data_IF_223864777693
#
_entry.id   IF_223864777693
#
_cell.length_a   1.000
_cell.length_b   1.000
_cell.length_c   1.000
_cell.angle_alpha   90.00
_cell.angle_beta   90.00
_cell.angle_gamma   90.00
#
_symmetry.space_group_name_H-M   'P 1'
#
loop_
_entity.id
_entity.type
_entity.pdbx_description
1 polymer ?
#
# COMPACT_ATOMS: atom_id res chain seq x y z
N UNK A 1 8.60 19.85 14.01
CA UNK A 1 9.37 19.05 13.26
C UNK A 1 8.50 18.40 11.86
N UNK A 2 8.65 19.46 10.53
CA UNK A 2 8.05 18.99 9.56
C UNK A 2 8.97 17.37 9.15
N UNK A 3 7.67 16.56 9.10
CA UNK A 3 7.54 14.74 8.77
C UNK A 3 7.75 14.84 8.09
N UNK A 4 8.94 14.85 6.90
CA UNK A 4 8.88 14.30 5.63
C UNK A 4 8.02 13.07 5.13
N UNK A 5 6.97 13.32 4.47
CA UNK A 5 5.87 12.84 4.24
C UNK A 5 6.96 11.81 3.09
N UNK A 6 6.78 10.75 2.97
CA UNK A 6 6.68 9.39 2.07
C UNK A 6 6.37 10.06 0.97
N UNK A 7 7.25 9.57 -0.55
CA UNK A 7 6.73 9.74 -1.62
C UNK A 7 5.33 9.05 -1.95
N UNK A 8 4.45 9.21 -2.63
CA UNK A 8 3.29 8.46 -3.13
C UNK A 8 3.92 7.82 -4.49
N UNK A 9 3.81 6.31 -4.46
CA UNK A 9 4.31 5.68 -6.11
C UNK A 9 3.23 4.50 -5.88
N UNK A 10 1.84 4.92 -6.82
CA UNK A 10 1.26 4.16 -6.92
C UNK A 10 1.45 3.17 -7.97
N UNK A 11 1.00 1.75 -8.25
CA UNK A 11 1.35 1.02 -9.34
C UNK A 11 0.03 1.18 -10.55
N UNK A 12 0.51 1.22 -11.40
CA UNK A 12 -0.71 0.89 -12.85
C UNK A 12 -2.44 0.22 -12.11
N UNK A 13 -2.11 -0.46 -11.68
CA UNK A 13 -3.22 -1.41 -11.62
C UNK A 13 -4.13 -0.98 -10.12
N UNK A 14 -2.68 -0.49 -9.64
CA UNK A 14 -3.56 0.41 -8.26
C UNK A 14 -4.42 2.04 -8.26
N UNK A 15 -3.84 2.81 -9.02
CA UNK A 15 -4.48 3.64 -9.84
C UNK A 15 -5.57 3.40 -10.75
N UNK A 16 -5.90 2.13 -11.55
CA UNK A 16 -6.84 1.74 -11.91
C UNK A 16 -8.06 1.60 -11.12
N UNK A 17 -8.14 0.94 -10.44
CA UNK A 17 -8.68 0.23 -9.37
C UNK A 17 -9.25 1.37 -8.34
N UNK A 18 -8.23 2.26 -8.15
CA UNK A 18 -8.74 3.80 -7.28
C UNK A 18 -9.97 4.53 -7.97
N UNK A 19 -9.62 4.50 -9.33
CA UNK A 19 -10.39 5.54 -10.39
C UNK A 19 -11.67 4.83 -10.33
N UNK A 20 -11.82 3.21 -10.32
CA UNK A 20 -13.21 2.86 -10.31
C UNK A 20 -13.65 3.11 -8.87
N UNK A 21 -13.00 2.82 -7.85
CA UNK A 21 -13.66 3.07 -6.60
C UNK A 21 -14.14 4.07 -6.41
N UNK A 22 -13.26 5.40 -6.93
CA UNK A 22 -13.77 7.12 -7.07
C UNK A 22 -15.41 6.91 -7.87
N UNK A 23 -15.47 5.84 -9.06
CA UNK A 23 -16.94 6.03 -9.66
C UNK A 23 -18.09 5.13 -8.87
N UNK A 24 -17.53 4.25 -8.53
CA UNK A 24 -18.38 3.61 -7.62
C UNK A 24 -19.05 3.56 -6.25
N UNK A 25 -17.80 4.02 -5.45
CA UNK A 25 -17.86 4.39 -4.28
C UNK A 25 -17.29 5.72 -3.79
N UNK A 26 -17.54 6.53 -3.68
CA UNK A 26 -17.64 8.33 -3.44
C UNK A 26 -16.62 8.03 -2.43
N UNK A 27 -17.99 7.61 -0.85
CA UNK A 27 -17.46 7.39 -0.02
C UNK A 27 -16.38 6.54 0.62
N UNK A 28 -15.68 5.41 -0.40
CA UNK A 28 -14.95 4.67 0.14
C UNK A 28 -13.01 5.28 -0.25
N UNK A 29 -13.81 6.17 -1.67
CA UNK A 29 -12.58 6.35 -1.98
C UNK A 29 -11.85 7.73 -1.40
N UNK A 30 -12.62 8.11 -0.95
CA UNK A 30 -12.41 9.47 0.07
C UNK A 30 -12.21 8.87 1.25
N UNK A 31 -12.30 8.14 1.82
CA UNK A 31 -11.89 6.94 2.99
C UNK A 31 -10.31 6.57 2.88
N UNK A 32 -10.14 5.88 1.32
CA UNK A 32 -9.12 5.44 1.09
C UNK A 32 -7.76 6.95 0.63
N UNK A 33 -7.87 8.10 0.30
CA UNK A 33 -7.51 8.97 -0.05
C UNK A 33 -7.01 9.57 1.31
N UNK A 34 -7.74 9.68 2.88
CA UNK A 34 -7.22 9.77 3.99
C UNK A 34 -6.08 8.69 4.66
N UNK A 35 -6.30 7.42 4.40
CA UNK A 35 -5.48 6.91 4.64
C UNK A 35 -4.04 6.60 4.22
N UNK A 36 -4.46 6.96 2.65
CA UNK A 36 -2.90 6.79 1.89
C UNK A 36 -2.47 7.89 2.39
N UNK A 37 -2.90 9.29 2.66
CA UNK A 37 -2.15 10.19 3.83
C UNK A 37 -1.35 10.11 4.80
N UNK A 38 -1.98 9.56 5.56
CA UNK A 38 -1.67 8.63 6.74
C UNK A 38 -0.36 7.98 6.23
N UNK A 39 -0.67 6.64 5.55
CA UNK A 39 0.30 6.15 5.49
C UNK A 39 1.88 6.99 4.88
N UNK A 40 1.47 8.25 3.91
CA UNK A 40 2.78 8.62 3.46
C UNK A 40 3.43 9.65 4.71
N UNK A 41 2.56 9.68 5.83
CA UNK A 41 3.46 10.28 6.85
C UNK A 41 3.88 9.47 7.62
N UNK A 42 3.41 8.31 8.16
CA UNK A 42 3.86 7.30 9.13
C UNK A 42 3.59 5.87 8.12
N UNK A 43 4.14 5.00 6.98
CA UNK A 43 4.35 4.12 6.72
C UNK A 43 4.28 3.15 7.73
N UNK A 44 4.74 2.85 8.69
CA UNK A 44 4.88 2.21 9.50
C UNK A 44 3.43 1.66 10.36
N UNK A 45 2.15 2.29 10.16
CA UNK A 45 0.62 2.02 10.62
C UNK A 45 0.23 0.89 9.66
N UNK A 46 0.76 0.19 9.47
CA UNK A 46 0.75 -1.03 9.15
C UNK A 46 -0.61 -1.85 10.03
N UNK A 47 -1.46 -3.12 9.62
CA UNK A 47 -2.10 -4.03 10.47
C UNK A 47 -1.30 -4.99 10.01
N UNK A 48 -0.52 -5.08 9.53
CA UNK A 48 0.49 -6.08 9.71
C UNK A 48 1.04 -6.65 8.45
N UNK A 49 1.44 -7.65 8.35
CA UNK A 49 2.46 -8.36 7.08
C UNK A 49 1.48 -9.55 6.29
N UNK A 50 1.56 -9.79 4.74
CA UNK A 50 1.29 -10.54 3.67
C UNK A 50 1.72 -11.68 3.86
N UNK A 51 1.71 -13.01 4.05
CA UNK A 51 1.88 -14.10 4.01
C UNK A 51 1.61 -14.92 2.50
N UNK A 52 2.36 -15.71 2.01
CA UNK A 52 1.64 -16.30 0.86
C UNK A 52 2.45 -15.59 -0.66
N UNK A 53 1.45 -15.82 -1.36
CA UNK A 53 2.63 -15.22 -2.36
C UNK A 53 2.35 -13.17 -2.96
N UNK A 54 2.05 -12.85 -1.61
CA UNK A 54 2.40 -11.38 -1.42
C UNK A 54 3.33 -11.49 0.09
N UNK A 55 4.03 -12.47 0.00
CA UNK A 55 5.22 -12.70 1.23
C UNK A 55 5.89 -10.99 1.05
N UNK A 56 5.99 -10.42 2.25
CA UNK A 56 6.91 -9.55 2.49
C UNK A 56 6.17 -8.06 2.40
N UNK A 57 5.08 -7.92 1.79
CA UNK A 57 3.93 -6.59 1.56
C UNK A 57 3.57 -6.48 3.06
N UNK A 58 3.08 -4.90 3.16
CA UNK A 58 2.36 -4.64 3.88
C UNK A 58 0.84 -4.63 4.08
N UNK A 59 0.29 -4.92 4.57
CA UNK A 59 -1.60 -4.52 4.67
C UNK A 59 -1.95 -3.24 5.81
N UNK A 60 -2.80 -2.66 5.05
CA UNK A 60 -3.61 -1.78 5.84
C UNK A 60 -5.42 -1.82 5.53
N UNK A 61 -5.92 -1.88 6.20
CA UNK A 61 -7.84 -1.80 6.45
C UNK A 61 -8.02 -0.49 6.28
N UNK A 62 -9.14 0.18 5.35
CA UNK A 62 -9.95 1.20 5.46
C UNK A 62 -11.41 1.12 5.58
N UNK A 63 -12.35 1.40 6.17
CA UNK A 63 -13.48 1.44 6.22
C UNK A 63 -14.19 0.27 7.18
N UNK A 64 -14.07 -0.16 8.54
CA UNK A 64 -14.17 -1.08 8.85
C UNK A 64 -13.97 -2.31 8.27
N UNK A 65 -12.97 -2.68 7.92
CA UNK A 65 -12.44 -3.85 6.58
C UNK A 65 -13.28 -3.98 5.33
N UNK A 66 -13.92 -2.62 5.15
CA UNK A 66 -14.20 -3.17 3.58
C UNK A 66 -13.25 -3.05 2.29
N UNK A 67 -12.01 -2.34 2.57
CA UNK A 67 -11.53 -2.20 1.62
C UNK A 67 -9.61 -2.85 2.31
N UNK A 68 -8.72 -3.34 1.76
CA UNK A 68 -7.36 -3.58 1.94
C UNK A 68 -6.50 -3.34 1.07
N UNK A 69 -5.54 -1.93 1.04
CA UNK A 69 -4.67 -1.55 1.02
C UNK A 69 -3.23 -2.58 0.57
N UNK A 70 -2.91 -2.52 -0.67
CA UNK A 70 -1.65 -3.51 -0.32
C UNK A 70 -0.76 -2.92 -0.62
N UNK A 71 0.47 -2.17 0.40
CA UNK A 71 1.68 -1.31 0.21
C UNK A 71 3.29 -1.88 0.42
N UNK A 72 4.10 -1.36 0.25
CA UNK A 72 5.47 -1.59 0.48
C UNK A 72 6.31 -0.18 0.82
N UNK A 73 7.10 -0.36 1.81
CA UNK A 73 7.55 0.68 2.32
C UNK A 73 9.26 0.67 2.04
N UNK A 74 10.20 1.44 1.41
CA UNK A 74 11.39 1.14 0.72
C UNK A 74 12.31 0.61 1.91
N UNK A 75 11.81 2.12 2.92
CA UNK A 75 13.30 1.91 4.14
C UNK A 75 13.30 0.68 4.70
N UNK A 76 12.16 0.28 5.27
CA UNK A 76 11.65 -1.27 5.80
C UNK A 76 12.29 -2.58 4.53
N UNK A 77 11.84 -2.24 3.62
CA UNK A 77 12.40 -2.84 2.09
C UNK A 77 14.30 -3.52 2.33
N UNK A 78 14.74 -2.22 2.14
CA UNK A 78 15.96 -2.50 2.08
C UNK A 78 16.57 -2.80 3.42
N UNK A 79 16.21 -2.60 4.43
CA UNK A 79 16.58 -3.07 5.95
C UNK A 79 16.19 -4.92 6.14
N UNK A 80 15.22 -4.76 5.56
CA UNK A 80 15.08 -6.87 5.39
C UNK A 80 15.91 -7.48 4.08
N UNK A 81 15.84 -6.33 3.06
CA UNK A 81 16.82 -7.24 1.76
C UNK A 81 18.00 -7.67 2.10
N UNK A 82 18.58 -6.75 2.78
CA UNK A 82 19.96 -7.12 3.82
C UNK A 82 19.92 -8.34 4.30
N UNK A 83 18.77 -9.24 4.65
CA UNK A 83 18.59 -10.12 5.13
C UNK A 83 17.75 -11.51 4.31
N UNK A 84 17.26 -10.99 3.38
CA UNK A 84 16.46 -11.45 2.44
C UNK A 84 17.08 -11.55 0.75
N UNK A 85 17.70 -12.34 0.29
CA UNK A 85 17.65 -12.45 -1.48
C UNK A 85 16.79 -11.92 -2.78
N UNK A 86 15.26 -11.41 -1.97
CA UNK A 86 14.13 -11.33 -2.98
C UNK A 86 14.45 -9.29 -3.03
N UNK A 87 14.69 -8.82 -3.52
CA UNK A 87 15.20 -7.58 -3.96
C UNK A 87 13.57 -7.32 -5.06
N UNK A 88 12.91 -5.77 -4.21
CA UNK A 88 11.98 -5.78 -5.30
C UNK A 88 12.81 -5.10 -6.75
N UNK A 89 12.27 -5.80 -8.10
CA UNK A 89 12.54 -5.25 -9.08
C UNK A 89 12.34 -3.74 -9.39
N UNK A 90 12.10 -2.53 -8.57
CA UNK A 90 11.74 -1.34 -8.56
C UNK A 90 12.86 -0.66 -7.27
N UNK A 91 13.51 -1.23 -7.09
CA UNK A 91 13.97 -1.08 -5.81
C UNK A 91 15.32 0.18 -6.20
N UNK A 92 15.97 0.03 -7.62
CA UNK A 92 17.18 0.69 -7.59
C UNK A 92 17.15 2.14 -8.79
N UNK A 93 15.63 2.09 -8.76
CA UNK A 93 14.89 3.38 -9.40
C UNK A 93 14.14 4.28 -8.43
N UNK A 94 13.76 4.07 -7.33
CA UNK A 94 12.77 4.71 -6.35
C UNK A 94 13.51 4.98 -5.40
N UNK A 95 13.59 6.35 -4.57
CA UNK A 95 14.51 6.67 -3.75
C UNK A 95 13.92 5.92 -2.17
N UNK A 96 14.22 6.15 -1.11
CA UNK A 96 14.02 5.27 0.35
C UNK A 96 12.93 5.86 1.25
N UNK A 97 12.64 7.47 0.82
CA UNK A 97 11.57 8.11 1.26
C UNK A 97 10.29 8.02 0.23
N UNK A 98 10.13 6.07 -0.01
CA UNK A 98 8.94 6.08 -0.70
C UNK A 98 8.10 4.59 -0.16
N UNK A 99 6.58 5.01 -0.83
CA UNK A 99 5.49 4.07 -0.19
C UNK A 99 4.89 3.45 -1.96
N UNK A 100 5.49 2.40 -1.71
CA UNK A 100 4.26 1.90 -3.11
C UNK A 100 3.50 0.88 -2.92
N UNK A 101 2.24 1.69 -3.81
CA UNK A 101 1.20 0.63 -3.46
C UNK A 101 0.71 -0.30 -4.85
N UNK A 102 0.68 -1.53 -4.17
CA UNK A 102 0.45 -2.39 -5.21
C UNK A 102 -0.69 -2.70 -5.74
N UNK A 103 -1.71 -2.95 -4.83
CA UNK A 103 -3.21 -3.03 -4.90
C UNK A 103 -4.29 -2.41 -3.88
N UNK A 104 -5.45 -2.84 -4.19
CA UNK A 104 -6.80 -2.24 -3.65
C UNK A 104 -7.50 -3.48 -3.49
N UNK A 105 -8.20 -4.40 -2.68
CA UNK A 105 -8.84 -5.22 -2.09
C UNK A 105 -10.32 -4.93 -1.41
N UNK A 106 -11.41 -5.14 -2.16
CA UNK A 106 -12.54 -4.91 -1.61
C UNK A 106 -13.05 -6.13 -0.84
N UNK A 107 -13.55 -6.33 0.28
CA UNK A 107 -14.39 -7.64 0.71
C UNK A 107 -14.98 -7.90 -0.01
N UNK A 108 -16.09 -7.49 -1.09
CA UNK A 108 -16.71 -8.25 -1.81
C UNK A 108 -15.85 -9.31 -2.94
N UNK A 109 -15.12 -8.57 -3.07
CA UNK A 109 -14.11 -9.44 -4.04
C UNK A 109 -13.57 -11.18 -3.41
N UNK A 110 -13.58 -11.33 -2.28
CA UNK A 110 -12.98 -12.06 -1.36
C UNK A 110 -14.41 -13.35 -1.58
N UNK A 111 -15.48 -12.46 -1.70
CA UNK A 111 -17.17 -13.66 -1.96
C UNK A 111 -16.58 -14.38 -3.03
N UNK A 112 -15.75 -14.15 -3.58
CA UNK A 112 -15.63 -14.90 -5.02
C UNK A 112 -14.92 -15.58 -5.05
N UNK A 113 -13.53 -16.34 -4.25
CA UNK A 113 -13.15 -16.79 -4.06
C UNK A 113 -12.98 -18.19 -3.24
#
# INVERSE_FOLDING_TARGET
MPSEAFAYFPTAQFAAKLEKIKKHDPPGHHRIGQVIKRLLSNPDDADGWMHGLYHGRLKKYVGRRDYRLIYHWCKECRKQAKKIESRCSNCDEVADNSVIFFDIYHKNEASRL
#
